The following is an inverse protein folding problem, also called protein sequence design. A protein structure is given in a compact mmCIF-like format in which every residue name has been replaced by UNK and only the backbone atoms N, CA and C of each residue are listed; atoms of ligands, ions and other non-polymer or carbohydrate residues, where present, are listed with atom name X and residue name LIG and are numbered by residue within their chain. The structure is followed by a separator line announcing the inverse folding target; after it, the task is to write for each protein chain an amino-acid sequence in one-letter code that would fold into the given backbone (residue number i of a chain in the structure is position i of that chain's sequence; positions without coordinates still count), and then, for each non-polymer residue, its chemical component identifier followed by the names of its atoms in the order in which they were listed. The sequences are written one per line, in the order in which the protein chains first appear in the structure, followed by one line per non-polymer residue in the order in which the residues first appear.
data_IF_437474216835
#
_entry.id   IF_437474216835
#
_cell.length_a   1.000
_cell.length_b   1.000
_cell.length_c   1.000
_cell.angle_alpha   90.00
_cell.angle_beta   90.00
_cell.angle_gamma   90.00
#
_symmetry.space_group_name_H-M   'P 1'
#
loop_
_entity.id
_entity.type
_entity.pdbx_description
1 polymer ?
#
# COMPACT_ATOMS: atom_id res chain seq x y z
N UNK A 1 30.11 1.22 19.49
CA UNK A 1 30.51 2.45 18.84
C UNK A 1 29.44 2.68 17.68
N UNK A 2 28.95 3.72 17.86
CA UNK A 2 27.45 4.15 16.89
C UNK A 2 28.28 4.15 15.61
N UNK A 3 27.80 4.08 14.65
CA UNK A 3 27.58 4.79 13.27
C UNK A 3 27.03 5.74 13.20
N UNK A 4 27.57 6.80 12.51
CA UNK A 4 26.61 8.28 12.50
C UNK A 4 26.14 8.06 11.37
N UNK A 5 24.87 8.09 11.73
CA UNK A 5 24.18 8.58 10.11
C UNK A 5 24.10 9.39 9.15
N UNK A 6 24.02 9.20 7.99
CA UNK A 6 24.24 10.36 7.08
C UNK A 6 23.70 11.66 7.62
N UNK A 7 23.78 12.78 6.85
CA UNK A 7 22.98 14.06 7.27
C UNK A 7 21.72 13.95 6.07
N UNK A 8 21.38 13.26 5.45
CA UNK A 8 20.46 13.45 4.81
C UNK A 8 18.80 13.67 5.08
N UNK A 9 17.90 14.33 4.58
CA UNK A 9 16.88 14.57 4.97
C UNK A 9 16.35 13.98 4.05
N UNK A 10 14.37 13.32 4.69
CA UNK A 10 13.55 12.20 3.70
C UNK A 10 12.29 13.12 4.20
N UNK A 11 11.36 13.30 3.14
CA UNK A 11 9.52 13.51 3.68
C UNK A 11 9.11 11.95 3.45
N UNK A 12 8.29 11.80 4.41
CA UNK A 12 7.32 10.57 4.23
C UNK A 12 6.10 10.83 4.38
N UNK A 13 5.46 10.49 3.16
CA UNK A 13 3.84 10.22 2.94
C UNK A 13 3.04 8.61 3.90
N UNK A 14 2.63 9.20 4.83
CA UNK A 14 2.04 8.19 5.63
C UNK A 14 0.66 7.87 5.49
N UNK A 15 -0.09 7.24 4.21
CA UNK A 15 -1.68 7.16 4.14
C UNK A 15 -1.99 5.88 4.98
N UNK A 16 -1.42 6.04 6.38
CA UNK A 16 -2.30 4.85 7.01
C UNK A 16 -1.46 5.23 8.04
N UNK A 17 -1.67 6.36 9.33
CA UNK A 17 -1.58 6.23 10.89
C UNK A 17 -1.90 4.86 11.08
N UNK A 18 -1.55 3.78 11.43
CA UNK A 18 -2.10 2.46 12.18
C UNK A 18 -2.99 2.63 13.37
N UNK A 19 -2.60 3.52 13.84
CA UNK A 19 -3.34 4.37 14.60
C UNK A 19 -4.72 4.57 14.45
N UNK A 20 -5.07 4.79 13.06
CA UNK A 20 -6.57 6.05 12.81
C UNK A 20 -7.44 5.15 11.87
N UNK A 21 -7.01 3.67 11.40
CA UNK A 21 -7.81 2.82 10.72
C UNK A 21 -8.39 2.85 8.99
N UNK A 22 -7.29 4.35 8.52
CA UNK A 22 -7.90 4.57 7.01
C UNK A 22 -7.19 4.42 6.34
N UNK A 23 -7.18 3.73 5.34
CA UNK A 23 -6.62 3.30 3.73
C UNK A 23 -7.53 4.39 3.35
N UNK A 24 -6.80 5.12 2.18
CA UNK A 24 -7.85 5.50 0.91
C UNK A 24 -8.94 5.21 0.54
N UNK A 25 -9.79 5.09 0.53
CA UNK A 25 -11.05 4.39 0.02
C UNK A 25 -10.67 4.92 -1.17
N UNK A 26 -10.87 3.77 -2.67
CA UNK A 26 -10.78 4.07 -3.74
C UNK A 26 -12.50 4.00 -4.17
N UNK A 27 -12.44 5.01 -5.19
CA UNK A 27 -14.15 5.95 -5.76
C UNK A 27 -14.79 4.92 -6.52
N UNK A 28 -15.07 3.80 -6.56
CA UNK A 28 -15.74 2.66 -7.44
C UNK A 28 -15.62 1.40 -6.44
N UNK A 29 -16.64 0.77 -6.65
CA UNK A 29 -17.31 -0.49 -6.49
C UNK A 29 -16.92 -1.51 -7.12
N UNK A 30 -16.36 -1.68 -8.51
CA UNK A 30 -15.85 -2.48 -9.94
C UNK A 30 -14.79 -3.10 -9.40
N UNK A 31 -14.48 -4.29 -9.22
CA UNK A 31 -12.57 -4.51 -8.15
C UNK A 31 -11.97 -4.18 -9.83
N UNK A 32 -12.26 -4.32 -10.69
CA UNK A 32 -11.41 -4.75 -12.07
C UNK A 32 -11.03 -3.32 -12.59
N UNK A 33 -12.08 -2.26 -12.49
CA UNK A 33 -11.68 -0.79 -12.74
C UNK A 33 -10.67 -0.12 -11.04
N UNK A 34 -11.07 -1.05 -10.04
CA UNK A 34 -9.82 -0.19 -8.95
C UNK A 34 -9.08 -0.91 -9.17
N UNK A 35 -8.48 -2.10 -9.40
CA UNK A 35 -7.17 -3.33 -9.75
C UNK A 35 -6.26 -2.20 -10.82
N UNK A 36 -7.05 -1.65 -12.28
CA UNK A 36 -6.59 -1.35 -12.68
C UNK A 36 -6.15 0.14 -12.70
N UNK A 37 -6.74 0.76 -11.61
CA UNK A 37 -6.46 2.24 -11.39
C UNK A 37 -5.17 2.16 -10.92
N UNK A 38 -5.11 0.96 -9.49
CA UNK A 38 -4.02 0.93 -8.97
C UNK A 38 -2.58 0.06 -9.81
N UNK A 39 -2.78 -0.54 -10.36
CA UNK A 39 -2.09 -1.21 -11.39
C UNK A 39 -1.28 0.63 -12.47
N UNK A 40 -2.20 0.94 -13.09
CA UNK A 40 -1.81 2.21 -13.93
C UNK A 40 -1.12 3.25 -12.79
N UNK A 41 -1.02 3.63 -11.40
CA UNK A 41 -0.38 4.08 -10.76
C UNK A 41 0.85 4.02 -10.40
N UNK A 42 1.21 2.21 -10.04
CA UNK A 42 2.29 1.67 -10.06
C UNK A 42 3.13 1.69 -11.11
N UNK A 43 2.47 1.44 -12.36
CA UNK A 43 3.08 1.03 -13.77
C UNK A 43 3.89 2.42 -14.36
N UNK A 44 3.15 3.59 -13.68
CA UNK A 44 3.71 5.20 -13.94
C UNK A 44 4.81 5.36 -12.46
N UNK A 45 4.83 5.53 -11.47
CA UNK A 45 5.25 6.17 -10.85
C UNK A 45 6.47 5.25 -9.53
N UNK A 46 6.41 3.65 -10.38
CA UNK A 46 7.55 3.09 -9.39
C UNK A 46 8.33 1.87 -9.95
N UNK A 47 8.86 1.64 -9.21
CA UNK A 47 10.07 0.43 -9.37
C UNK A 47 9.79 -0.51 -8.47
N UNK A 48 9.09 -1.84 -8.63
CA UNK A 48 9.21 -2.60 -7.71
C UNK A 48 10.78 -3.00 -7.38
N UNK A 49 11.06 -2.82 -5.86
CA UNK A 49 12.25 -3.31 -5.25
C UNK A 49 12.11 -4.89 -4.14
N UNK A 50 11.36 -5.25 -4.60
CA UNK A 50 10.97 -6.97 -4.25
C UNK A 50 9.52 -7.52 -5.31
N UNK A 51 9.25 -8.76 -4.88
CA UNK A 51 8.70 -9.79 -5.28
C UNK A 51 7.13 -8.91 -4.76
N UNK A 52 6.27 -8.14 -5.61
CA UNK A 52 5.01 -7.89 -4.88
C UNK A 52 4.29 -9.66 -4.85
N UNK A 53 3.27 -9.58 -3.46
CA UNK A 53 2.11 -10.95 -3.44
C UNK A 53 1.00 -9.60 -3.81
N UNK A 54 -0.03 -11.50 -4.30
CA UNK A 54 -1.12 -10.96 -4.86
C UNK A 54 -1.75 -12.30 -3.85
N UNK A 55 -2.87 -11.69 -2.83
CA UNK A 55 -3.27 -13.00 -2.01
C UNK A 55 -4.67 -12.73 -2.04
N UNK A 56 -5.38 -13.71 -2.01
CA UNK A 56 -6.88 -13.45 -2.45
C UNK A 56 -7.09 -13.95 -0.48
N UNK A 57 -8.08 -12.93 0.13
CA UNK A 57 -8.56 -13.10 1.62
C UNK A 57 -9.48 -13.35 1.41
N UNK A 58 -10.37 -14.46 2.07
CA UNK A 58 -11.74 -14.32 3.05
C UNK A 58 -11.70 -14.15 4.41
N UNK A 59 -12.36 -13.63 4.85
CA UNK A 59 -12.48 -13.68 6.41
C UNK A 59 -13.70 -14.29 6.57
N UNK A 60 -13.39 -14.43 7.98
CA UNK A 60 -14.65 -15.20 8.72
C UNK A 60 -15.68 -14.17 9.59
N UNK A 61 -16.69 -14.83 9.79
CA UNK A 61 -18.23 -13.81 9.75
C UNK A 61 -18.49 -12.89 8.94
N UNK A 62 -18.80 -13.41 7.89
CA UNK A 62 -19.97 -12.75 7.18
C UNK A 62 -20.82 -14.09 6.92
N UNK A 63 -21.96 -13.81 6.06
CA UNK A 63 -23.06 -14.92 5.69
C UNK A 63 -22.49 -16.46 5.35
N UNK A 64 -22.87 -17.03 6.00
CA UNK A 64 -22.38 -18.57 5.38
C UNK A 64 -22.13 -18.85 3.84
N UNK A 65 -23.80 -18.66 2.71
CA UNK A 65 -23.80 -19.18 1.85
C UNK A 65 -22.51 -18.16 1.26
N UNK A 66 -22.64 -17.19 0.81
CA UNK A 66 -21.25 -16.42 0.51
C UNK A 66 -19.59 -16.67 0.86
N UNK A 67 -20.11 -17.13 2.38
CA UNK A 67 -18.46 -17.14 2.47
C UNK A 67 -17.75 -18.43 1.90
N UNK A 68 -19.08 -19.73 2.26
CA UNK A 68 -18.71 -21.07 1.44
C UNK A 68 -18.78 -20.97 -0.11
N UNK A 69 -19.59 -20.36 -1.01
CA UNK A 69 -19.42 -20.12 -2.47
C UNK A 69 -18.08 -19.75 -2.88
N UNK A 70 -17.06 -17.95 -1.90
CA UNK A 70 -15.93 -17.80 -2.29
C UNK A 70 -15.12 -19.00 -1.93
N UNK A 71 -14.43 -19.69 -0.90
CA UNK A 71 -13.60 -20.53 -0.07
C UNK A 71 -13.97 -21.59 -1.44
N UNK A 72 -15.10 -22.11 -1.99
CA UNK A 72 -14.99 -22.98 -2.80
C UNK A 72 -14.85 -22.86 -4.36
N UNK A 73 -15.17 -21.52 -4.82
CA UNK A 73 -14.17 -20.53 -5.54
C UNK A 73 -12.85 -21.14 -5.81
N UNK A 74 -12.13 -20.19 -4.47
CA UNK A 74 -10.82 -19.78 -4.19
C UNK A 74 -10.04 -21.77 -3.92
N UNK A 75 -10.42 -22.00 -3.67
CA UNK A 75 -10.09 -23.47 -3.42
C UNK A 75 -10.21 -24.57 -5.16
N UNK A 76 -11.37 -24.30 -5.63
CA UNK A 76 -11.01 -24.65 -7.13
C UNK A 76 -10.05 -23.85 -7.94
N UNK A 77 -9.74 -22.96 -7.74
CA UNK A 77 -9.41 -21.77 -9.21
C UNK A 77 -8.20 -22.19 -8.52
N UNK A 78 -7.53 -21.80 -7.42
CA UNK A 78 -6.16 -21.46 -6.65
C UNK A 78 -5.42 -22.40 -6.01
N UNK A 79 -6.28 -23.44 -5.55
CA UNK A 79 -5.81 -25.02 -5.19
C UNK A 79 -5.75 -24.13 -3.28
N UNK A 80 -5.45 -25.60 -2.59
CA UNK A 80 -5.47 -25.01 -0.98
C UNK A 80 -5.33 -23.55 -0.77
N UNK A 81 -5.92 -23.29 0.79
CA UNK A 81 -5.11 -22.08 1.34
C UNK A 81 -4.15 -22.48 2.03
N UNK A 82 -2.75 -21.69 1.45
CA UNK A 82 -2.03 -20.99 2.02
C UNK A 82 -1.93 -21.37 3.53
N UNK A 83 -2.91 -20.11 4.19
CA UNK A 83 -3.05 -19.79 5.79
C UNK A 83 -4.77 -20.26 5.76
N UNK A 84 -4.79 -20.57 7.10
CA UNK A 84 -6.56 -20.74 7.66
C UNK A 84 -6.50 -20.59 9.27
N UNK A 85 -6.49 -20.02 9.47
CA UNK A 85 -7.01 -19.07 11.07
C UNK A 85 -8.24 -18.89 11.37
N UNK A 86 -8.47 -18.43 12.78
CA UNK A 86 -9.70 -18.19 13.38
C UNK A 86 -10.17 -16.86 12.69
N UNK A 87 -9.48 -16.02 11.82
CA UNK A 87 -10.01 -14.66 11.49
C UNK A 87 -10.25 -14.85 10.37
N UNK A 88 -9.29 -15.65 9.44
CA UNK A 88 -9.68 -15.55 7.91
C UNK A 88 -9.02 -17.03 7.54
N UNK A 89 -9.02 -17.20 5.88
CA UNK A 89 -8.13 -17.58 4.93
C UNK A 89 -7.57 -17.09 3.64
N UNK A 90 -6.71 -17.66 3.21
CA UNK A 90 -5.69 -16.76 2.39
C UNK A 90 -5.24 -17.74 1.45
N UNK A 91 -5.34 -17.22 0.30
CA UNK A 91 -5.02 -18.29 -0.89
C UNK A 91 -3.38 -16.99 -1.64
N UNK A 92 -2.86 -17.71 -2.62
CA UNK A 92 -2.04 -16.83 -3.13
C UNK A 92 -2.38 -17.26 -4.47
N UNK A 93 -2.75 -15.84 -5.08
CA UNK A 93 -2.95 -15.22 -6.43
C UNK A 93 -2.01 -15.32 -7.13
N UNK A 94 -1.18 -16.59 -8.55
CA UNK A 94 -0.75 -15.74 -9.80
C UNK A 94 -1.17 -15.26 -10.57
N UNK A 95 0.02 -14.14 -11.09
CA UNK A 95 -0.42 -12.88 -12.04
C UNK A 95 -1.88 -13.59 -13.42
N UNK A 96 -1.60 -14.94 -13.57
CA UNK A 96 -3.00 -15.20 -14.90
C UNK A 96 -3.97 -15.39 -14.06
N UNK A 97 -4.39 -15.63 -12.72
CA UNK A 97 -5.78 -15.87 -11.90
C UNK A 97 -6.25 -15.14 -11.76
N UNK A 98 -5.56 -13.67 -11.74
CA UNK A 98 -6.02 -12.25 -11.27
C UNK A 98 -7.34 -11.70 -11.84
N UNK A 99 -7.36 -12.03 -12.90
CA UNK A 99 -8.62 -11.43 -13.33
C UNK A 99 -9.86 -12.25 -13.34
N UNK A 100 -9.50 -13.88 -12.87
CA UNK A 100 -10.45 -14.50 -12.43
C UNK A 100 -10.84 -14.65 -10.82
N UNK A 101 -10.13 -13.95 -10.56
CA UNK A 101 -10.16 -13.68 -8.60
C UNK A 101 -11.13 -12.33 -8.62
N UNK A 102 -10.73 -11.20 -9.66
CA UNK A 102 -11.81 -10.12 -9.82
C UNK A 102 -12.82 -10.40 -10.78
N UNK A 103 -12.96 -11.13 -11.08
CA UNK A 103 -14.62 -11.42 -11.99
C UNK A 103 -15.08 -12.43 -10.57
N UNK A 104 -14.79 -13.08 -10.19
CA UNK A 104 -15.65 -13.91 -8.61
C UNK A 104 -15.90 -12.77 -7.52
N UNK A 105 -15.35 -11.50 -7.24
CA UNK A 105 -15.28 -10.79 -6.22
C UNK A 105 -16.26 -9.84 -6.89
N UNK A 106 -16.09 -9.42 -8.36
CA UNK A 106 -17.17 -8.33 -8.58
C UNK A 106 -19.18 -9.41 -8.48
N UNK A 107 -18.65 -10.64 -8.84
CA UNK A 107 -19.89 -11.29 -8.91
C UNK A 107 -20.21 -11.55 -7.69
N UNK A 108 -19.52 -11.70 -6.47
CA UNK A 108 -20.19 -12.03 -4.88
C UNK A 108 -21.82 -11.00 -4.96
N UNK A 109 -22.50 -11.90 -3.99
CA UNK A 109 -23.53 -10.66 -3.47
C UNK A 109 -23.05 -9.11 -2.68
N UNK A 110 -23.57 -8.36 -3.21
CA UNK A 110 -23.86 -7.22 -2.71
C UNK A 110 -23.67 -6.87 -0.95
N UNK A 111 -24.59 -8.25 -0.55
CA UNK A 111 -24.26 -8.13 1.22
C UNK A 111 -22.74 -9.08 1.40
N UNK A 112 -22.38 -9.49 0.82
CA UNK A 112 -21.00 -9.88 1.01
C UNK A 112 -19.94 -9.46 2.03
N UNK A 113 -20.18 -9.26 2.82
CA UNK A 113 -19.70 -8.52 4.04
C UNK A 113 -19.58 -9.01 5.29
N UNK A 114 -18.66 -8.74 6.28
CA UNK A 114 -18.51 -8.74 7.31
C UNK A 114 -19.29 -8.51 8.45
N UNK A 115 -19.35 -9.08 9.41
CA UNK A 115 -20.95 -8.83 10.61
C UNK A 115 -20.07 -7.25 11.11
N UNK A 116 -18.99 -6.84 11.02
CA UNK A 116 -18.59 -5.66 10.76
C UNK A 116 -18.47 -4.80 10.08
N UNK A 117 -19.23 -5.05 8.75
CA UNK A 117 -19.61 -3.97 7.76
C UNK A 117 -18.19 -4.12 6.72
N UNK A 118 -16.75 -4.64 7.30
CA UNK A 118 -16.17 -5.27 6.20
C UNK A 118 -16.03 -5.66 4.93
N UNK A 119 -15.47 -5.59 3.38
CA UNK A 119 -15.66 -6.65 2.57
C UNK A 119 -15.45 -8.13 2.94
N UNK A 120 -16.60 -8.84 2.81
CA UNK A 120 -15.69 -10.37 3.17
C UNK A 120 -14.91 -11.09 2.50
N UNK A 121 -14.55 -10.95 1.31
CA UNK A 121 -13.33 -11.31 0.44
C UNK A 121 -12.71 -9.91 0.00
N UNK A 122 -11.44 -10.15 0.03
CA UNK A 122 -10.21 -9.03 -1.08
C UNK A 122 -9.47 -9.68 -1.71
N UNK A 123 -8.72 -9.33 -2.62
CA UNK A 123 -7.60 -9.43 -3.22
C UNK A 123 -6.67 -8.24 -3.35
N UNK A 124 -5.79 -8.57 -2.39
CA UNK A 124 -4.31 -8.13 -1.76
C UNK A 124 -3.15 -7.70 -2.34
N UNK A 125 -2.83 -6.78 -2.99
CA UNK A 125 -2.15 -6.13 -3.81
C UNK A 125 -0.89 -6.11 -2.57
N UNK A 126 0.31 -6.48 -2.21
CA UNK A 126 1.69 -5.58 -1.02
C UNK A 126 2.49 -6.10 -2.06
N UNK A 127 2.97 -4.32 -2.51
CA UNK A 127 4.47 -4.25 -3.21
C UNK A 127 5.05 -3.28 -1.74
N UNK A 128 6.59 -4.01 -2.02
CA UNK A 128 7.65 -3.04 -1.97
C UNK A 128 8.50 -2.51 -3.17
N UNK A 129 8.34 -0.91 -3.03
CA UNK A 129 8.96 -0.14 -4.12
C UNK A 129 9.74 1.01 -4.06
N UNK A 130 10.10 1.18 -5.01
CA UNK A 130 10.85 2.42 -4.75
C UNK A 130 10.47 3.40 -6.09
N UNK A 131 10.34 5.06 -5.62
CA UNK A 131 9.65 6.06 -6.41
C UNK A 131 10.33 6.54 -7.41
N UNK A 132 9.79 6.84 -8.42
CA UNK A 132 10.50 7.56 -9.85
C UNK A 132 10.61 8.21 -9.83
N UNK A 133 12.01 8.68 -10.31
CA UNK A 133 11.78 10.46 -10.41
C UNK A 133 11.20 10.97 -11.22
N UNK A 134 10.16 11.58 -11.74
CA UNK A 134 9.80 12.06 -12.93
C UNK A 134 10.31 12.85 -13.79
N UNK A 135 11.52 13.00 -13.69
CA UNK A 135 12.41 14.01 -14.87
C UNK A 135 13.23 12.86 -15.63
N UNK A 136 13.62 11.62 -14.52
CA UNK A 136 14.73 10.97 -15.27
C UNK A 136 14.03 9.51 -15.60
N UNK A 137 12.88 9.02 -15.08
CA UNK A 137 12.13 7.75 -15.37
C UNK A 137 12.71 6.96 -14.10
N UNK A 138 14.10 7.54 -13.25
CA UNK A 138 14.83 6.21 -12.37
C UNK A 138 14.62 6.89 -11.13
N UNK A 139 14.41 5.92 -10.12
CA UNK A 139 13.96 5.51 -8.65
C UNK A 139 15.05 6.65 -7.90
N UNK A 140 15.03 7.80 -7.07
CA UNK A 140 15.70 8.59 -6.05
C UNK A 140 16.69 7.55 -6.15
N UNK A 141 18.43 8.03 -6.26
CA UNK A 141 19.15 7.37 -5.40
C UNK A 141 19.31 7.38 -4.03
N UNK A 142 19.35 8.72 -3.77
CA UNK A 142 19.49 9.36 -2.21
C UNK A 142 17.94 8.54 -1.23
N UNK A 143 17.03 8.33 -1.92
CA UNK A 143 16.23 7.59 -1.24
C UNK A 143 16.17 6.32 -0.74
N UNK A 144 16.87 5.29 0.16
CA UNK A 144 16.87 4.36 0.18
C UNK A 144 17.10 3.80 1.52
N UNK A 145 16.16 2.72 1.91
CA UNK A 145 16.86 2.34 3.59
C UNK A 145 17.93 2.47 3.98
N UNK A 146 18.66 1.50 2.62
CA UNK A 146 20.66 1.85 2.91
C UNK A 146 20.91 3.43 3.63
N UNK A 147 20.35 4.02 2.85
CA UNK A 147 21.09 5.83 3.27
C UNK A 147 20.69 6.09 4.68
N UNK A 148 19.44 5.42 5.01
CA UNK A 148 19.12 5.92 6.31
C UNK A 148 19.46 4.78 7.19
N UNK A 149 20.25 4.30 7.19
CA UNK A 149 21.02 2.66 7.98
C UNK A 149 20.02 1.98 8.29
N UNK A 150 18.80 1.66 7.69
CA UNK A 150 17.55 0.91 7.97
C UNK A 150 16.86 1.66 9.26
N UNK A 151 17.06 3.12 9.60
CA UNK A 151 16.39 3.21 10.83
C UNK A 151 14.27 2.70 10.83
N UNK A 152 14.63 2.12 12.10
CA UNK A 152 13.54 2.19 12.11
C UNK A 152 11.76 3.40 12.08
N UNK A 153 10.73 3.17 11.87
CA UNK A 153 10.17 4.28 12.01
C UNK A 153 8.87 3.98 12.92
N UNK A 154 8.62 2.61 13.22
CA UNK A 154 7.51 1.98 14.11
C UNK A 154 7.98 0.69 14.43
N UNK A 155 7.03 0.39 15.68
CA UNK A 155 6.91 -1.22 15.82
C UNK A 155 6.54 -1.88 14.74
N UNK A 156 5.90 -1.54 13.86
CA UNK A 156 5.26 -2.41 13.00
C UNK A 156 5.93 -2.65 11.54
N UNK A 157 7.47 -2.67 11.76
CA UNK A 157 8.16 -2.96 10.81
C UNK A 157 8.80 -1.87 9.48
N UNK A 158 8.12 -0.53 9.73
CA UNK A 158 8.43 0.41 8.79
C UNK A 158 9.88 0.59 9.12
N UNK A 159 10.67 1.26 7.85
CA UNK A 159 11.56 1.71 7.74
C UNK A 159 12.17 3.10 7.10
N UNK A 160 12.50 3.75 7.56
CA UNK A 160 12.97 4.98 7.05
C UNK A 160 13.45 4.74 5.58
N UNK A 161 13.31 5.88 4.25
CA UNK A 161 13.80 5.31 3.02
C UNK A 161 13.02 4.24 2.24
N UNK A 162 12.81 3.85 2.78
CA UNK A 162 11.58 2.37 2.00
C UNK A 162 10.15 3.02 1.44
N UNK A 163 9.83 2.38 0.46
CA UNK A 163 8.37 2.98 0.34
C UNK A 163 7.35 1.64 -0.08
N UNK A 164 6.24 1.93 0.36
CA UNK A 164 5.19 0.75 -0.04
C UNK A 164 3.71 0.81 -0.26
N UNK A 165 3.28 -0.20 -0.95
CA UNK A 165 2.03 0.03 -1.71
C UNK A 165 1.09 -1.22 -1.15
N UNK A 166 0.20 -1.04 -0.51
CA UNK A 166 -0.79 -1.99 -0.06
C UNK A 166 -2.15 -1.34 -0.74
N UNK A 167 -2.66 -2.58 -1.92
CA UNK A 167 -4.21 -2.27 -2.19
C UNK A 167 -4.79 -3.47 -1.83
N UNK A 168 -6.39 -3.30 -1.24
CA UNK A 168 -7.29 -4.50 -1.17
C UNK A 168 -8.42 -4.13 -1.95
N UNK A 169 -8.61 -4.68 -2.91
CA UNK A 169 -9.45 -5.11 -3.68
C UNK A 169 -10.74 -5.93 -3.09
N UNK A 170 -11.92 -5.14 -2.57
CA UNK A 170 -12.35 -6.24 -1.90
C UNK A 170 -13.90 -6.45 -2.38
N UNK A 171 -15.35 -7.19 -2.48
CA UNK A 171 -16.56 -7.30 -2.90
C UNK A 171 -17.50 -6.41 -2.67
N UNK A 172 -17.09 -5.65 -1.72
CA UNK A 172 -18.41 -4.17 -1.58
C UNK A 172 -17.34 -2.66 -1.47
N UNK A 173 -16.00 -3.19 -1.31
CA UNK A 173 -15.46 -1.55 -1.46
C UNK A 173 -13.59 -2.03 -1.16
N UNK A 174 -12.80 -0.36 -2.46
CA UNK A 174 -11.75 -1.04 -2.52
C UNK A 174 -10.89 -0.33 -1.55
N UNK A 175 -9.61 0.11 -1.34
CA UNK A 175 -9.04 0.35 -0.81
C UNK A 175 -7.19 1.08 -0.99
N UNK A 176 -6.54 1.59 -1.05
CA UNK A 176 -5.12 1.51 -1.03
C UNK A 176 -4.48 2.26 0.17
N UNK A 177 -3.06 1.88 0.83
CA UNK A 177 -2.84 1.88 1.44
C UNK A 177 -0.91 2.61 1.17
N UNK A 178 -0.78 3.33 2.09
CA UNK A 178 0.82 4.46 1.37
C UNK A 178 1.45 4.68 2.05
N UNK A 179 2.83 3.71 2.34
CA UNK A 179 4.21 4.55 2.95
C UNK A 179 4.86 4.81 1.96
N UNK A 180 5.54 6.33 1.90
CA UNK A 180 6.19 6.86 0.77
C UNK A 180 7.29 7.82 0.97
N UNK A 181 8.48 7.33 0.91
CA UNK A 181 9.72 7.95 1.38
C UNK A 181 9.75 8.59 0.03
N UNK A 182 10.16 10.19 -0.28
CA UNK A 182 10.32 11.62 -1.19
C UNK A 182 11.45 12.06 -0.64
N UNK A 183 11.86 12.77 -2.03
CA UNK A 183 13.32 13.32 -1.43
C UNK A 183 12.74 14.71 -0.74
N UNK A 184 13.64 15.63 0.21
CA UNK A 184 13.07 16.79 1.39
C UNK A 184 13.74 17.73 0.63
N UNK A 185 14.24 17.81 -0.43
CA UNK A 185 15.11 19.21 -1.04
C UNK A 185 13.86 19.86 -2.26
N UNK A 186 14.39 20.09 -3.50
CA UNK A 186 13.66 21.29 -4.31
C UNK A 186 12.63 20.16 -5.07
N UNK A 187 12.94 18.80 -5.30
CA UNK A 187 12.47 17.58 -5.90
C UNK A 187 11.03 16.91 -5.46
N UNK A 188 10.99 17.21 -4.19
CA UNK A 188 9.51 16.94 -3.58
C UNK A 188 8.23 18.22 -4.23
N UNK A 189 8.39 18.32 -4.41
CA UNK A 189 6.81 19.04 -5.16
C UNK A 189 6.65 18.54 -5.91
N UNK A 190 7.65 17.96 -7.14
CA UNK A 190 7.69 17.46 -8.47
C UNK A 190 7.45 16.33 -8.22
N UNK A 191 7.55 15.79 -7.53
CA UNK A 191 7.67 14.37 -6.94
C UNK A 191 6.27 13.80 -6.56
N UNK A 192 5.86 14.97 -5.53
CA UNK A 192 4.42 14.69 -4.82
C UNK A 192 3.56 14.82 -5.89
N UNK A 193 3.58 15.97 -6.77
CA UNK A 193 2.53 16.37 -7.83
C UNK A 193 2.63 14.91 -8.77
N UNK A 194 3.78 14.42 -9.24
CA UNK A 194 3.83 13.23 -10.20
C UNK A 194 2.94 12.17 -9.25
N UNK A 195 2.95 11.71 -7.93
CA UNK A 195 2.13 10.83 -7.59
C UNK A 195 0.85 11.45 -7.44
N UNK A 196 0.20 12.57 -7.11
CA UNK A 196 -1.16 13.11 -6.95
C UNK A 196 -1.75 13.11 -8.41
N UNK A 197 -0.87 12.91 -9.54
CA UNK A 197 -1.73 12.76 -10.65
C UNK A 197 -1.77 11.39 -11.22
N UNK A 198 -0.99 10.22 -10.68
CA UNK A 198 -1.67 9.01 -11.10
C UNK A 198 -2.29 7.97 -9.83
N UNK A 199 -2.18 8.68 -8.73
CA UNK A 199 -2.87 7.97 -7.57
C UNK A 199 -4.28 7.94 -7.65
N UNK A 200 -4.94 6.82 -7.53
CA UNK A 200 -6.69 6.66 -7.56
C UNK A 200 -7.29 7.80 -6.46
N UNK A 201 -6.52 8.59 -5.85
CA UNK A 201 -6.42 8.84 -4.42
C UNK A 201 -6.01 10.11 -4.46
N UNK A 202 -6.87 10.96 -3.63
CA UNK A 202 -6.23 12.43 -3.35
C UNK A 202 -5.12 12.37 -1.87
N UNK A 203 -3.94 12.36 -2.01
CA UNK A 203 -3.15 12.61 -0.67
C UNK A 203 -3.57 14.00 0.26
N UNK A 204 -4.03 13.34 0.91
CA UNK A 204 -4.25 14.17 2.27
C UNK A 204 -3.30 15.37 2.58
N UNK A 205 -3.29 16.28 2.88
CA UNK A 205 -2.26 17.24 3.38
C UNK A 205 -2.11 17.00 5.07
N UNK A 206 -2.52 15.81 5.56
CA UNK A 206 -2.32 15.35 6.79
C UNK A 206 -1.43 14.48 7.19
N UNK A 207 -0.78 13.86 6.57
CA UNK A 207 0.41 13.03 6.37
C UNK A 207 1.50 12.96 6.42
N UNK A 208 1.77 14.32 5.98
CA UNK A 208 3.30 14.81 5.14
C UNK A 208 4.00 14.63 6.51
N UNK A 209 5.50 14.44 6.66
CA UNK A 209 6.37 14.30 7.92
C UNK A 209 7.95 14.36 6.87
N UNK A 210 8.30 15.29 7.65
CA UNK A 210 9.65 15.66 7.43
C UNK A 210 11.12 14.96 8.74
N UNK A 211 12.00 13.80 8.33
CA UNK A 211 12.40 13.20 9.15
C UNK A 211 14.05 14.09 8.92
N UNK A 212 14.89 13.82 9.90
CA UNK A 212 16.19 14.92 9.89
C UNK A 212 16.56 13.82 11.06
N UNK A 213 17.99 14.15 10.53
CA UNK A 213 18.95 13.44 11.91
C UNK A 213 19.33 14.45 12.67
N UNK A 214 19.41 13.69 14.56
CA UNK A 214 19.67 14.51 15.20
C UNK A 214 20.90 14.95 15.41
N UNK A 215 21.34 15.93 15.70
CA UNK A 215 22.88 16.63 15.58
C UNK A 215 23.67 16.04 16.28
N UNK A 216 23.75 14.47 16.89
CA UNK A 216 24.52 13.84 17.09
C UNK A 216 24.80 12.85 16.08
N UNK A 217 23.84 12.74 15.16
CA UNK A 217 23.70 11.47 14.01
C UNK A 217 23.40 10.55 14.45
N UNK A 218 22.92 9.97 15.67
CA UNK A 218 22.55 9.11 16.24
C UNK A 218 21.19 8.14 16.14
N UNK A 219 20.41 9.50 15.48
CA UNK A 219 18.77 9.19 15.06
C UNK A 219 18.26 9.90 14.40
N UNK A 220 16.93 10.12 13.78
CA UNK A 220 16.49 10.82 12.83
C UNK A 220 14.97 11.40 14.38
N UNK A 221 14.63 12.52 13.86
CA UNK A 221 13.38 13.33 14.51
C UNK A 221 12.48 13.64 13.15
N UNK A 222 11.19 13.38 13.48
CA UNK A 222 10.07 13.38 12.69
C UNK A 222 9.46 14.77 13.07
N UNK A 223 9.00 15.64 12.12
CA UNK A 223 8.44 16.81 12.56
C UNK A 223 7.19 17.12 11.22
N UNK A 224 6.04 17.15 11.93
CA UNK A 224 5.01 17.32 10.55
C UNK A 224 5.10 18.67 9.87
N UNK A 225 5.05 18.52 8.16
CA UNK A 225 5.15 19.31 7.69
C UNK A 225 3.81 19.71 6.62
N UNK A 226 3.46 21.23 6.50
CA UNK A 226 1.90 21.11 4.95
C UNK A 226 2.23 20.24 4.32
N UNK A 227 1.06 20.08 3.52
CA UNK A 227 1.18 19.35 1.97
C UNK A 227 2.63 20.42 0.83
N UNK A 228 3.32 19.62 0.10
CA UNK A 228 3.73 20.32 -0.88
C UNK A 228 3.10 20.38 -1.82
N UNK A 229 2.06 19.89 -2.04
CA UNK A 229 1.12 20.34 -3.31
C UNK A 229 0.29 21.49 -3.12
N UNK A 230 0.36 22.36 -4.01
CA UNK A 230 -0.57 23.60 -4.02
C UNK A 230 -1.73 23.00 -3.63
N UNK A 231 -2.41 23.73 -3.22
CA UNK A 231 -4.42 23.84 -2.81
C UNK A 231 -5.10 23.76 -4.58
#
# INVERSE_FOLDING_TARGET
MSEAHPAVEVVTYDGLPAASGGAHRLRTRNPRLAWEAVQSFLDACVLAAGDPTVTLVVWKGGPPGPSEQLRAFATAALGGPRLQNRARSEWRVRPGAVDTVLAALRNADRDAVTQHGHPLASLVWDAQVRLLDPRTGEPHQDVSPETFARFPVDGYGRILGASGVRASIGTTASSISLWLSLPADDRLAAAARHLQHHLPVRLSPKHWRRWRPTRDGSSYRSTKIPSPLPE
#
